data_IF_792056031245
#
_entry.id   IF_792056031245
#
_cell.length_a   1.000
_cell.length_b   1.000
_cell.length_c   1.000
_cell.angle_alpha   90.00
_cell.angle_beta   90.00
_cell.angle_gamma   90.00
#
_symmetry.space_group_name_H-M   'P 1'
#
loop_
_entity.id
_entity.type
_entity.pdbx_description
1 polymer ?
#
# COMPACT_ATOMS: atom_id res chain seq x y z
N UNK A 1 25.00 9.10 -7.84
CA UNK A 1 23.29 9.18 -7.41
C UNK A 1 23.08 8.54 -6.10
N UNK A 2 22.89 9.12 -5.01
CA UNK A 2 22.61 8.20 -3.39
C UNK A 2 21.44 7.97 -3.81
N UNK A 3 21.88 6.20 -3.98
CA UNK A 3 20.87 4.84 -3.63
C UNK A 3 20.40 4.69 -2.03
N UNK A 4 20.57 5.53 -1.20
CA UNK A 4 19.86 5.26 0.02
C UNK A 4 18.63 5.23 -0.08
N UNK A 5 18.00 4.71 0.88
CA UNK A 5 16.10 5.19 0.67
C UNK A 5 15.83 6.57 0.82
N UNK A 6 16.86 7.65 1.75
CA UNK A 6 16.39 9.03 1.57
C UNK A 6 16.83 9.61 0.53
N UNK A 7 17.81 8.84 -0.17
CA UNK A 7 18.30 9.53 -1.49
C UNK A 7 17.49 9.74 -2.44
N UNK A 8 17.01 8.39 -2.67
CA UNK A 8 15.37 7.99 -3.76
C UNK A 8 14.49 9.00 -3.66
N UNK A 9 13.85 9.29 -2.33
CA UNK A 9 12.98 9.77 -1.84
C UNK A 9 13.02 11.39 -2.16
N UNK A 10 14.27 11.64 -1.89
CA UNK A 10 14.97 13.19 -2.00
C UNK A 10 14.77 13.48 -3.84
N UNK A 11 15.39 12.67 -4.60
CA UNK A 11 14.95 12.45 -5.88
C UNK A 11 13.44 12.67 -6.42
N UNK A 12 12.91 11.40 -5.90
CA UNK A 12 11.68 10.61 -6.90
C UNK A 12 10.45 11.16 -5.67
N UNK A 13 10.47 11.70 -4.84
CA UNK A 13 9.29 11.93 -3.67
C UNK A 13 8.31 12.81 -4.24
N UNK A 14 8.25 13.71 -5.12
CA UNK A 14 7.46 14.16 -5.57
C UNK A 14 6.86 13.87 -7.01
N UNK A 15 7.69 12.74 -7.45
CA UNK A 15 7.18 12.01 -8.98
C UNK A 15 6.53 10.87 -8.26
N UNK A 16 6.66 10.31 -7.32
CA UNK A 16 6.06 9.05 -6.60
C UNK A 16 4.32 9.96 -6.02
N UNK A 17 4.20 10.90 -5.47
CA UNK A 17 3.44 11.54 -5.25
C UNK A 17 2.57 11.92 -6.29
N UNK A 18 3.25 12.41 -7.63
CA UNK A 18 2.15 12.72 -8.71
C UNK A 18 1.27 11.66 -9.24
N UNK A 19 2.33 10.42 -8.91
CA UNK A 19 1.69 8.76 -9.80
C UNK A 19 0.83 8.65 -8.68
N UNK A 20 1.06 8.79 -7.40
CA UNK A 20 0.13 8.15 -6.67
C UNK A 20 -1.36 8.95 -6.43
N UNK A 21 -1.68 10.12 -6.90
CA UNK A 21 -2.50 10.97 -6.76
C UNK A 21 -3.18 10.51 -8.58
N UNK A 22 -2.27 10.78 -9.60
CA UNK A 22 -3.02 10.15 -10.93
C UNK A 22 -3.50 8.66 -11.00
N UNK A 23 -3.31 7.89 -9.71
CA UNK A 23 -4.72 6.46 -10.06
C UNK A 23 -5.72 6.72 -9.84
N UNK A 24 -6.07 8.38 -8.75
CA UNK A 24 -7.80 8.33 -8.45
C UNK A 24 -8.04 9.79 -9.68
N UNK A 25 -7.24 10.26 -10.40
CA UNK A 25 -8.18 11.44 -11.07
C UNK A 25 -8.65 11.29 -12.36
N UNK A 26 -8.83 9.89 -12.55
CA UNK A 26 -10.24 9.41 -13.29
C UNK A 26 -11.17 8.65 -12.71
N UNK A 27 -11.45 8.37 -11.31
CA UNK A 27 -12.24 7.88 -10.72
C UNK A 27 -13.55 9.23 -10.26
N UNK A 28 -14.31 8.71 -11.08
CA UNK A 28 -16.03 9.55 -9.88
C UNK A 28 -16.16 9.14 -8.61
N UNK A 29 -14.98 9.82 -7.63
CA UNK A 29 -15.18 9.46 -6.53
C UNK A 29 -16.43 10.39 -5.83
N UNK A 30 -17.42 9.88 -5.00
CA UNK A 30 -18.24 10.80 -4.15
C UNK A 30 -17.49 11.66 -2.71
N UNK A 31 -17.83 13.08 -2.46
CA UNK A 31 -17.12 14.17 -1.91
C UNK A 31 -16.20 13.45 -0.76
N UNK A 32 -16.83 12.73 0.30
CA UNK A 32 -15.97 11.91 1.56
C UNK A 32 -15.25 10.89 0.79
N UNK A 33 -14.91 10.61 -0.51
CA UNK A 33 -13.95 9.37 -0.80
C UNK A 33 -12.63 10.82 -1.33
N UNK A 34 -13.50 11.64 -1.91
CA UNK A 34 -11.70 12.71 -2.29
C UNK A 34 -11.56 13.18 -1.38
N UNK A 35 -12.40 13.30 -0.08
CA UNK A 35 -11.33 13.88 0.58
C UNK A 35 -10.68 12.93 1.50
N UNK A 36 -10.70 11.77 1.59
CA UNK A 36 -10.09 10.53 2.33
C UNK A 36 -8.74 10.42 1.54
N UNK A 37 -9.38 10.38 0.24
CA UNK A 37 -7.70 10.36 -0.44
C UNK A 37 -6.86 11.08 -0.37
N UNK A 38 -7.17 12.56 -0.45
CA UNK A 38 -6.91 14.06 0.21
C UNK A 38 -5.81 13.82 1.47
N UNK A 39 -7.01 13.41 2.30
CA UNK A 39 -5.75 13.03 3.66
C UNK A 39 -4.94 12.00 3.71
N UNK A 40 -5.08 10.98 3.14
CA UNK A 40 -3.91 10.26 3.26
C UNK A 40 -3.03 10.83 2.27
N UNK A 41 -2.79 11.52 1.18
CA UNK A 41 -1.83 12.20 0.36
C UNK A 41 -1.27 13.03 1.09
N UNK A 42 -1.67 13.79 1.91
CA UNK A 42 -1.10 15.00 3.07
C UNK A 42 -0.67 14.43 4.28
N UNK A 43 -0.56 13.13 4.36
CA UNK A 43 -0.08 12.45 5.44
C UNK A 43 0.79 11.24 4.95
N UNK A 44 1.86 11.11 4.70
CA UNK A 44 3.18 10.58 3.51
C UNK A 44 3.32 10.04 4.95
N UNK A 45 3.43 8.63 4.98
CA UNK A 45 4.56 7.25 5.71
C UNK A 45 6.28 7.65 5.24
N UNK A 46 7.03 6.70 5.58
CA UNK A 46 8.44 6.34 5.21
C UNK A 46 8.91 6.39 3.66
N UNK A 47 7.29 6.06 2.92
CA UNK A 47 7.78 5.42 1.61
C UNK A 47 8.89 4.27 1.11
N UNK A 48 9.36 3.83 2.79
CA UNK A 48 10.03 2.48 2.39
C UNK A 48 9.88 1.49 0.80
N UNK A 49 8.72 1.15 0.94
CA UNK A 49 8.29 0.15 0.04
C UNK A 49 8.10 0.67 -1.47
N UNK A 50 7.74 1.83 -1.92
CA UNK A 50 8.36 2.55 -2.93
C UNK A 50 9.62 2.49 -3.45
N UNK A 51 10.35 2.97 -2.24
CA UNK A 51 11.46 3.12 -2.59
C UNK A 51 12.29 2.28 -2.84
N UNK A 52 12.01 0.83 -2.43
CA UNK A 52 13.05 -0.38 -2.95
C UNK A 52 12.53 -1.17 -4.24
N UNK A 53 11.55 -0.23 -4.65
CA UNK A 53 10.64 -0.52 -5.85
C UNK A 53 11.59 0.08 -7.10
N UNK A 54 11.66 1.51 -6.96
CA UNK A 54 12.53 2.42 -7.68
C UNK A 54 13.65 1.50 -7.38
N UNK A 55 14.60 1.96 -6.61
CA UNK A 55 15.93 1.14 -5.90
C UNK A 55 16.04 -0.34 -6.77
N UNK A 56 15.44 -1.07 -6.92
CA UNK A 56 15.75 -2.22 -7.57
C UNK A 56 15.13 -2.61 -8.83
N UNK A 57 14.52 -1.44 -9.13
CA UNK A 57 13.97 -1.39 -11.10
C UNK A 57 15.66 -0.59 -11.36
N UNK A 58 15.70 0.26 -10.92
CA UNK A 58 16.95 1.26 -11.15
C UNK A 58 18.39 0.15 -11.26
N UNK A 59 18.54 -0.94 -9.87
CA UNK A 59 19.79 -1.38 -10.11
C UNK A 59 19.84 -2.87 -10.92
N UNK A 60 18.86 -2.84 -11.92
CA UNK A 60 18.66 -3.29 -12.80
C UNK A 60 18.94 -2.93 -14.23
N UNK A 61 19.29 -1.60 -14.40
CA UNK A 61 19.45 -0.44 -15.52
C UNK A 61 17.67 -0.25 -16.05
N UNK A 62 16.87 0.17 -15.69
CA UNK A 62 15.36 0.14 -15.73
C UNK A 62 15.53 1.69 -15.66
N UNK A 63 14.41 2.94 -16.01
CA UNK A 63 14.47 3.79 -16.22
C UNK A 63 13.04 4.13 -14.55
N UNK A 64 13.12 5.03 -14.16
CA UNK A 64 12.80 5.17 -12.93
C UNK A 64 10.77 5.65 -13.83
N UNK A 65 10.53 6.62 -14.42
CA UNK A 65 9.21 6.83 -14.97
C UNK A 65 8.42 5.43 -15.56
N UNK A 66 9.41 4.20 -15.72
CA UNK A 66 8.67 3.36 -16.31
C UNK A 66 8.23 2.68 -15.17
N UNK A 67 8.49 2.32 -13.96
CA UNK A 67 8.28 2.04 -12.66
C UNK A 67 8.03 2.33 -11.67
N UNK A 68 7.47 3.98 -11.45
CA UNK A 68 6.57 5.00 -10.50
C UNK A 68 5.51 4.58 -10.60
N UNK A 69 4.49 3.70 -11.41
CA UNK A 69 2.77 3.61 -11.37
C UNK A 69 3.22 2.38 -10.58
N UNK A 70 4.23 1.92 -10.63
CA UNK A 70 3.93 0.11 -9.83
C UNK A 70 4.38 0.49 -8.30
N UNK A 71 5.31 1.96 -7.85
CA UNK A 71 5.95 1.90 -6.99
C UNK A 71 4.28 2.30 -6.08
N UNK A 72 3.43 3.22 -6.78
CA UNK A 72 2.51 3.98 -6.38
C UNK A 72 1.57 2.67 -5.66
N UNK A 73 1.60 1.71 -6.65
CA UNK A 73 0.32 0.26 -6.61
C UNK A 73 0.89 0.11 -5.08
N UNK A 74 2.11 -0.23 -4.62
CA UNK A 74 2.59 -1.04 -3.83
C UNK A 74 2.37 -0.28 -2.29
N UNK A 75 2.20 0.94 -2.59
CA UNK A 75 1.75 2.39 -1.19
C UNK A 75 0.52 2.02 -1.40
N UNK A 76 0.09 2.01 -2.04
CA UNK A 76 -1.38 2.27 -1.79
C UNK A 76 -2.34 1.14 -1.52
N UNK A 77 -1.95 0.08 -1.72
CA UNK A 77 -1.78 -1.54 -1.07
C UNK A 77 -1.38 -0.91 0.36
N UNK A 78 -0.43 -0.67 0.58
CA UNK A 78 -0.11 -0.79 1.87
C UNK A 78 -0.76 0.44 3.09
N UNK A 79 -1.39 1.48 2.26
CA UNK A 79 -1.98 2.32 2.79
C UNK A 79 -3.79 1.64 2.97
N UNK A 80 -3.84 0.69 1.79
CA UNK A 80 -5.34 0.38 2.26
C UNK A 80 -5.19 -0.68 3.40
N UNK A 81 -4.25 -1.61 3.60
CA UNK A 81 -3.89 -2.57 4.65
C UNK A 81 -3.80 -1.71 5.77
N UNK A 82 -3.54 -0.54 6.17
CA UNK A 82 -3.13 0.52 7.63
C UNK A 82 -4.59 0.56 7.84
N UNK A 83 -5.20 1.20 6.76
CA UNK A 83 -6.77 1.74 6.93
C UNK A 83 -7.87 0.50 7.63
N UNK A 84 -7.42 -0.50 7.55
CA UNK A 84 -8.22 -1.81 7.53
C UNK A 84 -7.75 -2.42 8.90
N UNK A 85 -6.53 -2.16 9.31
CA UNK A 85 -5.48 -2.51 10.56
C UNK A 85 -6.09 -1.25 11.48
N UNK A 86 -5.98 0.02 11.52
CA UNK A 86 -6.47 1.11 12.44
C UNK A 86 -8.04 0.67 12.81
N UNK A 87 -8.89 0.00 12.21
CA UNK A 87 -10.13 -0.56 12.61
C UNK A 87 -10.38 -1.60 13.23
N UNK A 88 -9.33 -3.06 13.26
CA UNK A 88 -9.33 -4.62 13.74
C UNK A 88 -8.78 -3.69 15.09
N UNK A 89 -7.63 -2.80 15.44
CA UNK A 89 -6.76 -2.72 16.55
C UNK A 89 -6.72 -1.18 17.07
N UNK A 90 -8.55 -0.81 16.44
CA UNK A 90 -9.06 0.21 17.53
C UNK A 90 -8.28 1.52 17.31
N UNK A 91 -7.28 1.88 16.36
CA UNK A 91 -6.32 2.98 16.40
C UNK A 91 -7.08 4.10 16.22
N UNK A 92 -7.37 4.86 17.09
CA UNK A 92 -7.82 5.93 16.93
C UNK A 92 -7.10 7.02 15.71
N UNK A 93 -5.64 7.28 15.86
CA UNK A 93 -4.45 7.73 15.49
C UNK A 93 -3.62 6.99 14.70
N UNK A 94 -3.24 7.69 13.73
CA UNK A 94 -1.85 7.37 12.80
C UNK A 94 -1.03 8.15 12.31
N UNK A 95 -0.23 8.34 12.37
CA UNK A 95 1.00 8.99 12.16
C UNK A 95 0.65 10.83 12.74
N UNK A 96 0.27 10.88 13.66
CA UNK A 96 -0.11 12.05 14.84
C UNK A 96 -1.52 12.42 14.01
N UNK A 97 -1.70 12.04 12.97
CA UNK A 97 -3.62 12.32 12.69
C UNK A 97 -4.52 11.69 13.00
N UNK A 98 -5.33 11.70 12.81
CA UNK A 98 -6.67 11.03 13.10
C UNK A 98 -6.70 9.86 12.55
N UNK A 99 -6.93 8.44 12.61
CA UNK A 99 -7.32 7.52 11.79
C UNK A 99 -8.58 7.64 10.81
N UNK A 100 -8.77 6.82 9.45
CA UNK A 100 -9.81 7.14 8.46
C UNK A 100 -10.89 6.60 9.43
N UNK A 101 -10.90 5.72 9.84
CA UNK A 101 -12.32 5.71 10.52
C UNK A 101 -12.47 6.13 12.00
N UNK A 102 -11.68 7.00 12.87
CA UNK A 102 -11.88 7.86 13.82
C UNK A 102 -12.41 8.91 12.89
N UNK A 103 -12.20 9.81 11.98
CA UNK A 103 -12.67 10.98 11.31
C UNK A 103 -13.77 11.07 10.38
N UNK A 104 -13.62 9.67 9.74
CA UNK A 104 -15.21 9.49 8.81
C UNK A 104 -16.09 8.45 9.30
N UNK A 105 -15.89 7.48 10.21
CA UNK A 105 -16.51 6.36 10.50
C UNK A 105 -16.32 5.57 10.07
N UNK A 106 -16.33 4.07 10.83
CA UNK A 106 -16.09 3.01 10.19
C UNK A 106 -16.37 2.11 9.22
N UNK A 107 -18.07 2.83 8.26
CA UNK A 107 -18.09 2.33 6.80
C UNK A 107 -17.45 2.85 5.84
N UNK A 108 -17.48 3.97 6.01
CA UNK A 108 -16.21 4.92 5.01
C UNK A 108 -14.77 4.55 4.80
N UNK A 109 -14.13 4.25 5.96
CA UNK A 109 -12.92 3.60 5.91
C UNK A 109 -13.25 1.77 5.47
N UNK A 110 -13.73 1.57 5.74
CA UNK A 110 -14.35 -0.05 5.17
C UNK A 110 -13.93 0.20 3.52
N UNK A 111 -14.78 1.06 2.75
CA UNK A 111 -15.03 1.00 1.87
C UNK A 111 -14.24 2.29 0.70
N UNK A 112 -13.20 2.45 1.52
CA UNK A 112 -11.89 3.77 1.23
C UNK A 112 -10.77 2.91 1.09
N UNK A 113 -10.58 1.33 2.07
CA UNK A 113 -9.38 0.27 1.91
C UNK A 113 -9.83 -0.70 0.49
N UNK A 114 -10.78 -0.73 0.60
CA UNK A 114 -11.59 -1.82 -0.57
C UNK A 114 -11.31 -0.93 -1.87
N UNK A 115 -11.98 -0.13 -1.99
CA UNK A 115 -11.85 1.33 -3.20
C UNK A 115 -10.17 1.09 -3.64
N UNK A 116 -9.34 1.62 -2.71
CA UNK A 116 -7.70 1.80 -2.74
C UNK A 116 -7.23 0.52 -3.66
N UNK A 117 -7.45 -0.50 -2.86
CA UNK A 117 -7.39 -1.99 -3.64
C UNK A 117 -7.60 -2.42 -4.45
N UNK A 118 -8.90 -2.43 -4.60
CA UNK A 118 -9.51 -2.49 -5.92
C UNK A 118 -8.87 -1.57 -7.45
N UNK A 119 -8.65 0.12 -7.39
CA UNK A 119 -7.65 0.59 -8.21
C UNK A 119 -6.73 0.46 -7.89
N UNK A 120 -5.81 0.08 -6.90
CA UNK A 120 -4.39 -0.41 -7.08
C UNK A 120 -4.54 -1.75 -8.17
N UNK A 121 -5.17 -2.90 -7.90
CA UNK A 121 -5.07 -4.03 -8.93
C UNK A 121 -5.62 -3.83 -10.11
N UNK A 122 -6.74 -3.14 -10.57
CA UNK A 122 -7.34 -2.21 -11.66
C UNK A 122 -5.95 -1.40 -12.43
N UNK A 123 -5.23 -0.62 -11.69
CA UNK A 123 -3.45 0.23 -12.26
C UNK A 123 -3.03 -0.76 -12.90
N UNK A 124 -2.79 -1.66 -12.00
CA UNK A 124 -1.49 -2.98 -12.82
C UNK A 124 -2.25 -3.45 -13.55
N UNK A 125 -3.61 -3.94 -13.90
CA UNK A 125 -4.23 -4.58 -15.24
C UNK A 125 -4.39 -3.69 -16.23
N UNK A 126 -4.25 -2.42 -15.86
CA UNK A 126 -4.24 -1.68 -17.42
C UNK A 126 -2.75 -0.31 -18.06
N UNK A 127 -2.44 -1.47 -16.94
CA UNK A 127 -0.40 -1.17 -17.12
C UNK A 127 -0.27 -1.26 -19.15
N UNK A 128 0.44 -0.28 -19.39
CA UNK A 128 0.52 -0.65 -21.08
C UNK A 128 2.10 -1.55 -21.18
N UNK A 129 2.34 -2.49 -20.26
CA UNK A 129 3.16 -3.22 -20.38
C UNK A 129 2.40 -4.15 -21.02
N UNK A 130 3.48 -5.36 -21.81
CA UNK A 130 3.32 -6.32 -22.14
C UNK A 130 2.39 -7.14 -21.48
N UNK A 131 1.32 -8.31 -22.21
CA UNK A 131 0.44 -8.93 -21.11
C UNK A 131 0.98 -10.12 -20.09
N UNK A 132 1.94 -10.87 -20.72
CA UNK A 132 2.27 -11.92 -20.14
C UNK A 132 3.15 -11.62 -18.82
N UNK A 133 4.12 -10.20 -19.01
CA UNK A 133 4.83 -10.15 -17.14
C UNK A 133 3.84 -9.09 -16.63
N UNK A 134 2.79 -8.08 -17.37
CA UNK A 134 1.73 -7.97 -16.55
C UNK A 134 0.60 -8.73 -15.52
N UNK A 135 0.49 -9.74 -16.25
CA UNK A 135 -0.31 -11.12 -15.80
C UNK A 135 -0.01 -11.63 -14.56
N UNK A 136 1.58 -12.36 -15.04
CA UNK A 136 2.63 -12.46 -13.58
C UNK A 136 2.42 -11.73 -13.06
N UNK A 137 2.81 -10.51 -12.76
CA UNK A 137 2.71 -9.50 -11.82
C UNK A 137 1.60 -9.65 -10.71
N UNK A 138 0.27 -9.48 -11.89
CA UNK A 138 -1.07 -8.96 -10.95
C UNK A 138 -1.29 -10.60 -10.44
N UNK A 139 -0.69 -11.74 -11.13
CA UNK A 139 -0.93 -13.32 -9.91
C UNK A 139 -0.11 -13.04 -8.85
N UNK A 140 1.09 -12.57 -8.72
CA UNK A 140 1.97 -12.11 -7.74
C UNK A 140 1.44 -11.70 -6.45
N UNK A 141 1.06 -10.52 -6.63
CA UNK A 141 0.39 -9.47 -6.35
C UNK A 141 -0.63 -10.06 -5.41
N UNK A 142 -1.60 -10.17 -6.27
CA UNK A 142 -3.16 -11.50 -5.61
C UNK A 142 -2.63 -12.61 -4.12
N UNK A 143 -1.44 -13.18 -5.07
CA UNK A 143 -1.46 -14.11 -4.29
C UNK A 143 -0.50 -13.75 -2.84
N UNK A 144 0.54 -12.32 -2.70
CA UNK A 144 0.72 -12.14 -1.78
C UNK A 144 -0.18 -11.14 -1.15
N UNK A 145 -1.39 -10.48 -1.20
CA UNK A 145 -2.36 -10.00 -0.55
C UNK A 145 -3.15 -11.10 0.05
N UNK A 146 -3.22 -12.43 -0.47
CA UNK A 146 -3.93 -13.50 0.23
C UNK A 146 -3.15 -14.05 1.72
N UNK A 147 -1.93 -13.64 1.26
CA UNK A 147 -0.95 -14.07 2.42
C UNK A 147 -0.95 -12.91 3.32
N UNK A 148 -1.47 -11.79 3.25
CA UNK A 148 -1.16 -10.87 3.89
C UNK A 148 -2.58 -11.03 4.74
N UNK A 149 -3.35 -10.76 4.33
CA UNK A 149 -4.72 -11.00 4.52
C UNK A 149 -4.57 -12.60 5.56
N UNK A 150 -4.36 -13.50 5.50
CA UNK A 150 -4.05 -14.44 6.44
C UNK A 150 -3.13 -14.55 7.63
N UNK A 151 -2.02 -13.32 7.20
CA UNK A 151 -0.92 -12.73 8.18
C UNK A 151 -1.72 -11.95 9.67
N UNK A 152 -2.54 -10.97 9.20
CA UNK A 152 -3.59 -9.89 9.83
C UNK A 152 -4.71 -11.10 10.26
N UNK A 153 -5.36 -12.15 10.15
CA UNK A 153 -6.53 -13.03 10.82
C UNK A 153 -5.51 -13.79 11.84
N UNK A 154 -4.29 -14.35 11.16
CA UNK A 154 -3.20 -14.86 12.51
C UNK A 154 -3.20 -13.75 13.80
N UNK A 155 -3.21 -12.80 13.40
CA UNK A 155 -2.50 -11.96 14.62
C UNK A 155 -3.60 -11.56 15.26
N UNK A 156 -4.91 -11.11 14.67
CA UNK A 156 -6.10 -11.20 15.61
C UNK A 156 -6.33 -12.34 16.79
N UNK A 157 -5.92 -13.67 15.84
CA UNK A 157 -6.25 -14.75 16.79
C UNK A 157 -4.97 -14.80 17.77
N UNK A 158 -4.15 -14.36 17.52
CA UNK A 158 -2.80 -14.20 18.60
C UNK A 158 -2.64 -13.14 19.37
N UNK A 159 -2.94 -12.33 19.73
CA UNK A 159 -3.45 -11.41 20.54
C UNK A 159 -4.30 -11.53 21.63
N UNK A 160 -4.94 -13.22 21.52
CA UNK A 160 -5.75 -13.40 22.50
C UNK A 160 -4.77 -14.71 23.58
N UNK A 161 -4.08 -15.47 22.41
CA UNK A 161 -2.93 -16.43 23.10
C UNK A 161 -1.59 -16.47 23.03
N UNK A 162 -1.08 -16.33 24.33
CA UNK A 162 0.43 -16.63 23.79
C UNK A 162 0.87 -17.54 22.83
N UNK A 163 2.04 -16.57 22.23
CA UNK A 163 2.68 -16.97 20.53
C UNK A 163 3.65 -17.80 21.23
N UNK A 164 4.18 -18.91 19.88
CA UNK A 164 5.63 -19.38 20.11
C UNK A 164 6.21 -18.28 19.88
N UNK A 165 7.95 -18.32 19.29
CA UNK A 165 8.64 -17.33 18.27
C UNK A 165 8.25 -18.00 16.67
N UNK A 166 7.88 -19.55 16.80
CA UNK A 166 7.92 -19.87 15.29
C UNK A 166 6.89 -19.38 15.19
N UNK A 167 5.10 -19.34 15.61
CA UNK A 167 3.99 -18.37 15.36
C UNK A 167 4.10 -17.23 15.04
N UNK A 168 4.86 -16.26 15.69
CA UNK A 168 5.08 -15.20 15.54
C UNK A 168 5.72 -14.79 13.91
N UNK A 169 7.02 -15.40 13.94
CA UNK A 169 7.75 -15.17 12.93
C UNK A 169 6.80 -15.69 11.93
N UNK A 170 6.00 -16.91 11.43
CA UNK A 170 5.13 -16.76 10.56
C UNK A 170 4.02 -16.01 10.54
N UNK A 171 3.48 -15.40 11.32
CA UNK A 171 2.83 -14.13 11.28
C UNK A 171 3.53 -12.76 10.72
N UNK A 172 4.88 -12.55 11.22
CA UNK A 172 5.76 -11.40 10.59
C UNK A 172 5.52 -11.69 9.13
N UNK A 173 6.52 -13.13 8.48
CA UNK A 173 6.32 -13.60 7.19
C UNK A 173 5.17 -13.17 6.52
N UNK A 174 3.72 -13.59 6.96
CA UNK A 174 2.76 -12.99 6.41
C UNK A 174 2.41 -11.77 6.11
N UNK A 175 2.13 -11.12 7.57
CA UNK A 175 1.81 -9.85 7.53
C UNK A 175 2.26 -8.52 7.46
N UNK A 176 3.62 -9.05 7.40
CA UNK A 176 4.60 -7.91 6.82
C UNK A 176 5.59 -8.06 5.41
N UNK A 177 5.82 -9.43 5.83
CA UNK A 177 7.05 -10.18 4.66
C UNK A 177 6.58 -10.11 3.27
N UNK A 178 4.74 -10.35 3.30
CA UNK A 178 3.83 -10.52 1.88
C UNK A 178 3.94 -9.48 0.85
N UNK A 179 4.41 -7.98 1.66
CA UNK A 179 4.57 -6.69 0.80
C UNK A 179 5.78 -5.92 0.48
#
# INVERSE_FOLDING_TARGET
MDWTIPGILNQYGQHLDAAMRAMFEKNVLPEAGQQIIEVLLQNPGKRIRPALVLGTHVAFGGNVEDVLPLAAVVEWIHTASLIHDDIEDLDHFRRGAPSIWNRFGVPYAINAGDQILASALAHIANTPWPSKPRLKLLQRVLLELERMTVGQQMDLELERKGVSFEQYAKLCSGKTGAI
#
